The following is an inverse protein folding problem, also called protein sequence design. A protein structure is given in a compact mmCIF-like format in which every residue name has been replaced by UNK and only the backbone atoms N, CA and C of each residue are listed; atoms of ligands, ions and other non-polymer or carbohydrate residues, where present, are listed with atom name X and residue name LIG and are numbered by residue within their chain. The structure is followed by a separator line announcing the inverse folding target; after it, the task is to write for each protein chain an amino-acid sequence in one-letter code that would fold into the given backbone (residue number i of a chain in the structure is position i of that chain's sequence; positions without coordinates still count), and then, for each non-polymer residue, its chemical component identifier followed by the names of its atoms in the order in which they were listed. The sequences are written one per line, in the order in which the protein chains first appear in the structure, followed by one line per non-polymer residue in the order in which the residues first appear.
data_IF_732492111557
#
_entry.id   IF_732492111557
#
_cell.length_a   1.000
_cell.length_b   1.000
_cell.length_c   1.000
_cell.angle_alpha   90.00
_cell.angle_beta   90.00
_cell.angle_gamma   90.00
#
_symmetry.space_group_name_H-M   'P 1'
#
loop_
_entity.id
_entity.type
_entity.pdbx_description
1 polymer ?
#
# COMPACT_ATOMS: atom_id res chain seq x y z
N UNK A 1 29.74 9.23 21.37
CA UNK A 1 31.06 9.32 21.42
C UNK A 1 32.01 8.41 19.62
N UNK A 2 31.95 9.61 18.49
CA UNK A 2 32.32 9.05 17.59
C UNK A 2 33.66 9.23 17.51
N UNK A 3 34.80 8.09 17.37
CA UNK A 3 35.84 7.94 17.08
C UNK A 3 36.11 7.75 15.35
N UNK A 4 36.49 9.17 14.88
CA UNK A 4 36.61 8.89 13.67
C UNK A 4 38.07 8.91 13.75
N UNK A 5 38.65 7.79 12.94
CA UNK A 5 40.09 7.21 12.47
C UNK A 5 40.19 7.64 11.24
N UNK A 6 41.29 9.08 11.68
CA UNK A 6 42.17 9.96 10.90
C UNK A 6 42.97 8.69 9.77
N UNK A 7 42.83 8.70 8.78
CA UNK A 7 43.49 8.13 7.73
C UNK A 7 44.60 9.42 6.75
N UNK A 8 44.88 10.12 7.53
CA UNK A 8 45.83 11.21 6.79
C UNK A 8 47.87 10.97 7.54
N UNK A 9 48.07 9.85 8.20
CA UNK A 9 49.02 9.57 8.57
C UNK A 9 49.99 8.38 8.32
N UNK A 10 49.55 7.84 6.98
CA UNK A 10 50.87 6.80 6.27
C UNK A 10 51.19 6.98 4.94
N UNK A 11 52.14 8.44 4.96
CA UNK A 11 53.17 8.71 4.16
C UNK A 11 54.67 7.67 4.37
N UNK A 12 54.67 6.51 3.87
CA UNK A 12 55.91 5.96 3.88
C UNK A 12 56.83 6.62 3.00
N UNK A 13 57.29 7.87 3.22
CA UNK A 13 58.21 8.34 2.34
C UNK A 13 59.62 7.11 1.81
N UNK A 14 59.63 6.66 0.30
CA UNK A 14 60.94 5.90 0.41
C UNK A 14 61.68 7.17 -0.10
N UNK A 15 62.74 7.20 0.92
CA UNK A 15 64.12 7.52 0.95
C UNK A 15 64.70 6.67 0.05
N UNK A 16 65.19 7.40 -1.63
CA UNK A 16 66.53 6.40 -2.00
C UNK A 16 67.43 6.75 -1.62
N UNK A 17 68.57 5.78 -1.12
CA UNK A 17 70.04 6.17 -0.54
C UNK A 17 70.81 5.40 -1.02
N UNK A 18 71.46 5.82 -2.20
CA UNK A 18 72.37 5.30 -3.40
C UNK A 18 73.20 4.40 -2.53
N UNK A 19 73.38 3.12 -2.62
CA UNK A 19 74.44 2.52 -2.26
C UNK A 19 75.66 1.57 -4.18
N UNK A 20 76.25 1.89 -3.86
CA UNK A 20 77.53 1.73 -4.48
C UNK A 20 77.85 -0.01 -4.91
N UNK A 21 78.17 -0.25 -6.41
CA UNK A 21 78.18 -1.66 -6.73
C UNK A 21 79.51 -2.11 -6.10
N UNK A 22 79.24 -3.27 -5.74
CA UNK A 22 80.42 -4.07 -5.02
C UNK A 22 80.79 -5.22 -6.13
N UNK A 23 82.01 -5.80 -5.82
CA UNK A 23 82.35 -7.00 -7.25
C UNK A 23 81.36 -7.61 -7.63
N UNK A 24 81.72 -8.19 -8.64
CA UNK A 24 81.82 -9.96 -9.63
C UNK A 24 82.80 -10.48 -8.79
N UNK A 25 81.86 -11.87 -8.08
CA UNK A 25 82.68 -12.46 -7.77
C UNK A 25 81.97 -14.15 -8.64
N UNK A 26 82.12 -14.90 -8.60
CA UNK A 26 81.73 -15.84 -9.45
C UNK A 26 80.49 -16.86 -9.68
N UNK A 27 79.47 -16.58 -10.55
CA UNK A 27 78.54 -17.29 -10.78
C UNK A 27 78.57 -18.86 -9.98
N UNK A 28 77.57 -19.07 -9.09
CA UNK A 28 77.20 -20.37 -8.66
C UNK A 28 76.78 -21.11 -9.08
N UNK A 29 77.00 -22.94 -9.32
CA UNK A 29 76.68 -23.68 -10.26
C UNK A 29 75.45 -24.07 -10.36
N UNK A 30 74.85 -23.97 -11.47
CA UNK A 30 73.51 -24.76 -12.46
C UNK A 30 73.00 -25.67 -11.01
N UNK A 31 72.23 -25.27 -10.43
CA UNK A 31 71.02 -26.04 -9.23
C UNK A 31 71.60 -26.33 -7.66
N UNK A 32 71.15 -25.30 -7.35
CA UNK A 32 71.28 -25.43 -5.72
C UNK A 32 69.95 -25.51 -5.34
N UNK A 33 69.46 -26.43 -4.56
CA UNK A 33 68.10 -26.74 -3.79
C UNK A 33 67.50 -25.33 -3.23
N UNK A 34 68.54 -24.65 -2.34
CA UNK A 34 68.33 -23.50 -1.95
C UNK A 34 68.04 -22.14 -2.28
N UNK A 35 68.48 -22.59 -4.16
CA UNK A 35 68.16 -21.29 -4.55
C UNK A 35 66.71 -21.36 -5.74
N UNK A 36 66.62 -22.80 -5.61
CA UNK A 36 65.01 -23.40 -6.03
C UNK A 36 63.94 -22.75 -5.07
N UNK A 37 64.48 -23.18 -3.80
CA UNK A 37 63.50 -22.69 -2.20
C UNK A 37 63.25 -21.06 -2.08
N UNK A 38 64.82 -20.05 -2.32
CA UNK A 38 64.35 -18.83 -2.86
C UNK A 38 63.61 -18.40 -3.72
N UNK A 39 63.50 -19.14 -5.32
CA UNK A 39 62.71 -18.81 -5.93
C UNK A 39 61.02 -19.11 -5.46
N UNK A 40 61.14 -20.31 -5.23
CA UNK A 40 59.57 -20.55 -4.59
C UNK A 40 58.78 -19.60 -3.72
N UNK A 41 59.81 -19.27 -2.62
CA UNK A 41 59.02 -18.11 -1.67
C UNK A 41 59.44 -17.18 -2.57
N UNK A 42 59.85 -16.19 -3.44
CA UNK A 42 59.17 -15.26 -3.91
C UNK A 42 58.80 -15.21 -5.00
N UNK A 43 58.26 -16.43 -5.72
CA UNK A 43 57.28 -16.56 -6.47
C UNK A 43 55.74 -16.38 -5.42
N UNK A 44 55.58 -17.46 -4.33
CA UNK A 44 54.76 -17.18 -3.22
C UNK A 44 54.59 -15.56 -2.42
N UNK A 45 55.21 -15.19 -2.54
CA UNK A 45 55.51 -13.52 -1.91
C UNK A 45 54.91 -12.75 -2.95
N UNK A 46 55.01 -12.84 -4.52
CA UNK A 46 54.45 -12.01 -5.39
C UNK A 46 53.19 -12.69 -5.90
N UNK A 47 53.12 -13.88 -5.28
CA UNK A 47 51.24 -14.16 -5.75
C UNK A 47 50.58 -13.58 -4.20
N UNK A 48 50.85 -13.87 -3.08
CA UNK A 48 50.32 -12.98 -1.79
C UNK A 48 49.99 -11.63 -2.41
N UNK A 49 51.39 -10.96 -2.81
CA UNK A 49 51.21 -9.89 -2.94
C UNK A 49 49.87 -9.61 -3.80
N UNK A 50 50.06 -10.07 -5.18
CA UNK A 50 48.84 -9.86 -6.21
C UNK A 50 47.32 -10.09 -6.03
N UNK A 51 47.37 -11.26 -4.46
CA UNK A 51 46.32 -11.72 -4.03
C UNK A 51 45.59 -10.62 -3.25
N UNK A 52 46.76 -9.99 -2.26
CA UNK A 52 46.15 -8.61 -1.74
C UNK A 52 45.67 -7.43 -2.31
N UNK A 53 46.12 -7.19 -3.75
CA UNK A 53 46.10 -6.41 -4.64
C UNK A 53 44.24 -6.52 -5.04
N UNK A 54 44.33 -7.43 -5.27
CA UNK A 54 42.44 -7.47 -5.62
C UNK A 54 41.49 -7.60 -4.74
N UNK A 55 42.27 -8.22 -3.42
CA UNK A 55 41.53 -7.69 -2.22
C UNK A 55 41.35 -6.16 -1.58
N UNK A 56 42.31 -5.23 -1.84
CA UNK A 56 42.11 -4.25 -1.73
C UNK A 56 41.44 -3.57 -2.60
N UNK A 57 41.30 -3.72 -4.23
CA UNK A 57 40.28 -3.36 -5.13
C UNK A 57 38.91 -3.75 -5.02
N UNK A 58 38.54 -4.85 -4.43
CA UNK A 58 37.05 -5.39 -4.05
C UNK A 58 36.50 -4.49 -2.24
N UNK A 59 37.75 -4.48 -1.33
CA UNK A 59 37.51 -3.47 -0.36
C UNK A 59 36.78 -2.33 -1.72
N UNK A 60 37.54 -1.64 -1.95
CA UNK A 60 37.61 0.16 -2.39
C UNK A 60 35.73 0.24 -2.85
N UNK A 61 35.80 -1.33 -3.75
CA UNK A 61 34.47 -1.81 -4.58
C UNK A 61 33.04 -1.58 -3.61
N UNK A 62 33.15 -2.22 -2.79
CA UNK A 62 32.57 -2.34 -1.46
C UNK A 62 32.24 -1.24 -0.44
N UNK A 63 33.43 -0.46 -0.45
CA UNK A 63 33.34 1.16 0.16
C UNK A 63 32.79 1.93 -0.14
N UNK A 64 32.87 1.80 -1.62
CA UNK A 64 32.01 3.18 -2.19
C UNK A 64 30.56 2.92 -2.78
N UNK A 65 30.30 1.58 -2.57
CA UNK A 65 28.52 0.88 -2.67
C UNK A 65 28.24 1.04 -1.19
N UNK A 66 28.91 1.17 0.20
CA UNK A 66 28.61 1.32 1.01
C UNK A 66 28.26 2.88 1.68
N UNK A 67 29.35 3.81 0.87
CA UNK A 67 28.98 5.05 1.31
C UNK A 67 27.85 5.90 0.07
N UNK A 68 27.35 4.80 -1.00
CA UNK A 68 26.29 5.46 -1.15
C UNK A 68 25.16 4.99 -0.97
N UNK A 69 24.97 4.33 -0.12
CA UNK A 69 23.83 3.24 0.19
C UNK A 69 23.26 4.36 1.72
N UNK A 70 24.68 4.65 2.55
CA UNK A 70 24.29 5.61 3.55
C UNK A 70 23.93 7.03 3.06
N UNK A 71 24.50 7.17 2.10
CA UNK A 71 24.21 8.70 1.35
C UNK A 71 22.64 8.67 1.12
N UNK A 72 22.11 7.50 0.38
CA UNK A 72 20.20 7.31 0.34
C UNK A 72 19.75 7.25 1.08
N UNK A 73 20.13 6.11 2.54
CA UNK A 73 19.43 5.97 3.57
C UNK A 73 19.68 7.42 3.97
N UNK A 74 20.62 8.33 4.56
CA UNK A 74 20.59 9.27 4.61
C UNK A 74 19.34 10.78 4.39
N UNK A 75 19.14 10.61 2.96
CA UNK A 75 18.77 11.17 2.20
C UNK A 75 16.94 10.70 2.45
N UNK A 76 16.77 9.57 2.67
CA UNK A 76 15.41 8.84 2.83
C UNK A 76 15.11 9.12 3.87
N UNK A 77 15.94 9.19 5.15
CA UNK A 77 15.52 9.45 6.22
C UNK A 77 15.01 10.87 6.81
N UNK A 78 15.74 12.23 6.09
CA UNK A 78 15.31 13.47 6.15
C UNK A 78 13.95 13.37 5.24
N UNK A 79 13.94 12.86 4.29
CA UNK A 79 12.23 12.89 3.38
C UNK A 79 11.40 12.68 4.29
N UNK A 80 11.26 11.44 5.04
CA UNK A 80 10.47 11.22 5.81
C UNK A 80 10.41 11.93 7.52
N UNK A 81 11.57 12.55 7.98
CA UNK A 81 11.72 13.72 8.92
C UNK A 81 10.32 14.53 8.23
N UNK A 82 10.97 15.64 6.84
CA UNK A 82 10.20 16.32 6.59
C UNK A 82 8.70 15.88 6.62
N UNK A 83 8.81 14.87 6.13
CA UNK A 83 6.71 14.56 5.66
C UNK A 83 6.47 14.17 6.71
N UNK A 84 6.83 13.85 7.93
CA UNK A 84 6.47 14.00 9.22
C UNK A 84 6.12 15.05 10.13
N UNK A 85 6.67 16.35 9.77
CA UNK A 85 6.84 17.37 10.43
C UNK A 85 5.98 18.18 9.49
N UNK A 86 5.89 18.05 8.02
CA UNK A 86 4.58 18.61 7.37
C UNK A 86 3.24 17.99 7.89
N UNK A 87 3.25 16.61 8.33
CA UNK A 87 2.02 16.06 8.47
C UNK A 87 1.21 16.55 10.17
N UNK A 88 2.06 17.04 10.86
CA UNK A 88 1.87 17.66 12.07
C UNK A 88 1.66 18.76 12.27
N UNK A 89 2.02 19.51 11.33
CA UNK A 89 1.91 21.20 11.18
C UNK A 89 0.66 21.16 10.36
N UNK A 90 0.21 20.36 9.33
CA UNK A 90 -1.34 20.30 8.82
C UNK A 90 -1.93 19.88 9.77
N UNK A 91 -1.82 19.25 10.89
CA UNK A 91 -2.86 18.70 11.75
C UNK A 91 -3.13 19.72 13.08
N UNK A 92 -1.89 20.35 13.22
CA UNK A 92 -2.08 21.59 14.59
C UNK A 92 -2.66 22.42 13.74
N UNK A 93 -2.51 22.79 12.21
CA UNK A 93 -3.24 24.19 11.92
C UNK A 93 -4.75 24.07 11.65
N UNK A 94 -4.77 22.62 11.29
CA UNK A 94 -6.75 22.18 11.53
C UNK A 94 -7.08 22.46 12.53
N UNK A 95 -6.38 21.70 13.71
CA UNK A 95 -6.89 21.65 15.43
C UNK A 95 -6.97 23.58 15.42
N UNK A 96 -6.16 24.46 15.15
CA UNK A 96 -6.34 25.47 15.44
C UNK A 96 -7.75 25.88 14.79
N UNK A 97 -7.83 25.96 13.59
CA UNK A 97 -8.79 26.41 12.86
C UNK A 97 -10.15 25.69 13.20
N UNK A 98 -10.07 24.85 13.77
CA UNK A 98 -11.15 24.24 15.00
C UNK A 98 -11.61 24.71 15.74
N UNK A 99 -10.62 24.59 16.42
CA UNK A 99 -10.83 25.65 18.16
C UNK A 99 -11.02 26.90 18.20
N UNK A 100 -10.89 27.10 16.76
CA UNK A 100 -11.41 28.82 16.55
C UNK A 100 -13.04 28.97 16.16
N UNK A 101 -13.19 28.21 15.17
CA UNK A 101 -14.78 27.54 14.68
C UNK A 101 -15.86 27.39 15.62
N UNK A 102 -14.82 26.75 16.91
CA UNK A 102 -15.93 26.00 18.20
C UNK A 102 -16.01 27.34 18.94
N UNK A 103 -15.26 27.87 18.96
CA UNK A 103 -15.08 29.57 20.04
C UNK A 103 -16.24 30.31 19.59
N UNK A 104 -16.35 30.63 18.31
CA UNK A 104 -17.02 31.40 17.59
C UNK A 104 -18.40 31.29 17.43
N UNK A 105 -19.01 29.57 17.67
CA UNK A 105 -19.81 28.77 17.92
C UNK A 105 -20.29 28.95 18.81
N UNK A 106 -19.72 28.98 19.93
CA UNK A 106 -19.91 29.05 21.64
C UNK A 106 -20.17 30.51 22.04
N UNK A 107 -19.38 31.57 21.62
CA UNK A 107 -20.46 32.89 21.44
C UNK A 107 -21.76 33.24 20.70
N UNK A 108 -21.97 32.52 19.75
CA UNK A 108 -23.30 32.73 19.34
C UNK A 108 -24.56 31.71 20.24
N UNK A 109 -23.81 30.51 20.83
CA UNK A 109 -25.23 29.98 21.64
C UNK A 109 -25.20 31.01 22.83
N UNK A 110 -24.16 31.37 23.62
CA UNK A 110 -24.40 32.14 24.89
C UNK A 110 -25.07 33.38 24.06
N UNK A 111 -25.09 33.99 23.35
CA UNK A 111 -26.00 34.79 22.35
C UNK A 111 -27.20 34.73 22.71
N UNK A 112 -27.42 33.79 21.95
CA UNK A 112 -28.85 32.90 21.63
C UNK A 112 -29.53 32.86 23.32
N UNK A 113 -29.11 32.32 24.14
CA UNK A 113 -29.21 31.91 24.99
C UNK A 113 -29.61 33.09 25.87
N UNK A 114 -29.12 33.99 26.19
CA UNK A 114 -29.62 35.55 26.44
C UNK A 114 -30.40 35.91 26.03
N UNK A 115 -30.66 36.47 24.66
CA UNK A 115 -31.92 36.13 23.90
C UNK A 115 -33.22 35.74 24.45
N UNK A 116 -33.26 34.03 24.21
CA UNK A 116 -34.21 33.65 24.71
C UNK A 116 -34.39 33.53 26.27
N UNK A 117 -33.05 33.81 27.38
CA UNK A 117 -33.50 33.90 28.77
C UNK A 117 -34.81 35.27 28.49
N UNK A 118 -34.34 36.33 27.74
CA UNK A 118 -34.61 37.68 27.86
C UNK A 118 -36.48 37.50 27.32
N UNK A 119 -36.39 36.81 25.97
CA UNK A 119 -37.71 36.46 25.69
C UNK A 119 -38.45 35.94 26.58
N UNK A 120 -38.11 34.76 27.23
CA UNK A 120 -38.97 34.17 28.26
C UNK A 120 -39.41 35.17 29.10
N UNK A 121 -38.51 35.64 29.78
CA UNK A 121 -38.79 37.02 30.85
C UNK A 121 -40.19 38.11 30.34
N UNK A 122 -40.07 38.66 28.89
CA UNK A 122 -41.01 39.14 28.25
C UNK A 122 -42.30 38.38 28.43
N UNK A 123 -42.30 36.91 28.24
CA UNK A 123 -43.40 35.97 27.76
C UNK A 123 -44.04 35.91 29.60
N UNK A 124 -43.52 35.91 30.52
CA UNK A 124 -43.56 35.75 32.09
C UNK A 124 -44.28 36.74 32.40
N UNK A 125 -43.64 37.60 32.01
CA UNK A 125 -44.48 39.23 32.41
C UNK A 125 -45.96 39.23 32.49
N UNK A 126 -46.66 39.17 33.96
CA UNK A 126 -47.77 39.23 33.51
C UNK A 126 -48.97 40.72 33.48
N UNK A 127 -49.38 40.05 31.90
CA UNK A 127 -50.19 41.42 31.90
C UNK A 127 -50.06 41.20 30.47
N UNK A 128 -49.74 40.42 29.66
CA UNK A 128 -49.38 40.28 28.07
C UNK A 128 -49.37 38.90 27.27
N UNK A 129 -50.49 37.90 27.82
CA UNK A 129 -50.14 37.01 27.41
C UNK A 129 -52.00 36.50 27.22
N UNK A 130 -52.73 37.33 27.08
CA UNK A 130 -54.34 36.61 26.87
C UNK A 130 -55.43 37.26 25.85
N UNK A 131 -54.51 38.10 24.99
CA UNK A 131 -55.20 38.38 23.99
C UNK A 131 -55.06 38.76 22.74
N UNK A 132 -53.35 38.22 22.17
CA UNK A 132 -52.61 38.79 21.46
C UNK A 132 -52.75 37.05 20.16
N UNK A 133 -53.48 36.50 20.44
CA UNK A 133 -52.97 35.15 19.66
C UNK A 133 -54.23 34.36 19.07
N UNK A 134 -55.02 35.17 18.94
CA UNK A 134 -56.53 34.93 17.89
C UNK A 134 -57.02 35.46 17.02
N UNK A 135 -56.03 36.90 16.51
CA UNK A 135 -56.72 37.53 15.61
C UNK A 135 -55.68 38.14 14.43
N UNK A 136 -54.55 37.38 13.91
CA UNK A 136 -53.81 38.03 12.53
C UNK A 136 -52.98 36.75 12.27
N UNK A 137 -54.48 36.24 11.54
CA UNK A 137 -53.95 35.71 10.02
C UNK A 137 -53.86 36.71 9.01
N UNK A 138 -53.17 37.43 8.36
CA UNK A 138 -52.90 36.37 6.97
C UNK A 138 -51.15 36.89 6.41
N UNK A 139 -50.74 35.90 5.31
CA UNK A 139 -49.51 36.03 5.14
C UNK A 139 -47.80 36.96 5.24
N UNK A 140 -47.61 36.24 5.78
CA UNK A 140 -46.14 36.95 5.82
C UNK A 140 -45.12 35.45 5.58
N UNK A 141 -44.80 34.74 4.58
CA UNK A 141 -44.19 33.38 4.35
C UNK A 141 -42.96 34.23 3.33
N UNK A 142 -42.76 35.68 3.28
CA UNK A 142 -41.67 36.01 2.15
C UNK A 142 -40.83 36.77 3.31
N UNK A 143 -40.37 37.27 4.02
CA UNK A 143 -39.36 38.00 4.46
C UNK A 143 -37.88 37.59 4.68
N UNK A 144 -37.76 35.91 5.17
CA UNK A 144 -36.42 35.03 5.42
C UNK A 144 -35.96 35.12 4.48
N UNK A 145 -36.77 34.94 3.61
CA UNK A 145 -35.99 34.21 2.22
C UNK A 145 -35.39 35.23 1.35
N UNK A 146 -35.23 36.84 1.57
CA UNK A 146 -34.68 37.73 1.04
C UNK A 146 -33.46 38.44 1.57
N UNK A 147 -32.68 37.78 2.54
CA UNK A 147 -31.46 38.22 3.18
C UNK A 147 -30.42 37.16 2.80
N UNK A 148 -30.84 35.74 2.08
CA UNK A 148 -29.79 35.04 0.99
C UNK A 148 -29.70 35.19 -0.48
N UNK A 149 -30.21 36.37 -0.97
CA UNK A 149 -30.14 36.53 -2.81
C UNK A 149 -29.28 37.90 -2.08
N UNK A 150 -28.36 38.19 -2.34
CA UNK A 150 -27.58 39.57 -2.15
C UNK A 150 -26.38 38.88 -3.23
N UNK A 151 -26.67 38.88 -4.22
CA UNK A 151 -25.19 39.42 -5.26
C UNK A 151 -25.80 39.27 -6.69
N UNK A 152 -25.54 40.70 -7.81
CA UNK A 152 -25.11 41.30 -8.52
C UNK A 152 -26.79 41.68 -8.94
N UNK A 153 -26.59 42.97 -9.28
CA UNK A 153 -26.64 43.75 -10.20
C UNK A 153 -26.40 44.75 -10.35
N UNK A 154 -25.80 45.17 -11.73
CA UNK A 154 -25.94 46.66 -12.60
C UNK A 154 -24.27 47.41 -12.66
N UNK A 155 -23.69 47.38 -13.78
CA UNK A 155 -24.27 47.46 -14.86
C UNK A 155 -23.47 47.98 -16.57
N UNK A 156 -23.25 47.68 -17.67
CA UNK A 156 -22.90 48.54 -18.50
C UNK A 156 -22.97 47.93 -19.87
N UNK A 157 -23.89 49.27 -20.98
CA UNK A 157 -24.17 48.61 -22.47
C UNK A 157 -23.64 47.89 -23.16
N UNK A 158 -24.17 47.50 -23.79
CA UNK A 158 -24.64 47.51 -25.46
C UNK A 158 -23.40 47.24 -26.31
N UNK A 159 -22.74 45.94 -26.92
CA UNK A 159 -23.06 45.95 -28.94
C UNK A 159 -22.92 44.88 -29.36
N UNK A 160 -23.52 44.47 -30.40
CA UNK A 160 -23.68 43.24 -31.16
C UNK A 160 -22.90 42.91 -32.05
N UNK A 161 -22.43 41.15 -32.24
CA UNK A 161 -22.58 40.87 -33.45
C UNK A 161 -21.99 39.36 -32.98
N UNK A 162 -22.01 38.44 -33.92
CA UNK A 162 -21.45 37.17 -34.42
C UNK A 162 -20.75 35.95 -33.05
N UNK A 163 -21.89 35.22 -34.01
CA UNK A 163 -22.07 33.32 -33.89
C UNK A 163 -20.23 33.08 -33.11
N UNK A 164 -20.94 31.89 -32.25
CA UNK A 164 -20.09 30.83 -31.76
C UNK A 164 -20.50 30.34 -30.49
N UNK A 165 -21.21 29.06 -31.08
CA UNK A 165 -21.27 27.63 -29.51
C UNK A 165 -20.77 27.95 -28.39
N UNK A 166 -21.29 28.18 -27.37
CA UNK A 166 -21.82 28.11 -25.94
C UNK A 166 -20.95 26.86 -25.82
N UNK A 167 -20.14 27.57 -25.27
CA UNK A 167 -18.84 26.36 -23.84
C UNK A 167 -20.03 26.25 -22.50
N UNK A 168 -20.15 25.21 -22.08
CA UNK A 168 -20.64 24.94 -21.12
C UNK A 168 -19.64 25.34 -20.04
N UNK A 169 -19.75 26.47 -18.64
CA UNK A 169 -19.24 27.13 -18.41
C UNK A 169 -20.01 25.83 -16.85
N UNK A 170 -18.80 24.92 -16.72
CA UNK A 170 -19.29 24.49 -15.40
C UNK A 170 -18.78 25.30 -14.06
N UNK A 171 -19.90 25.60 -13.00
CA UNK A 171 -19.69 26.22 -12.48
C UNK A 171 -18.50 25.00 -11.22
N UNK A 172 -17.64 25.86 -11.42
CA UNK A 172 -16.75 24.47 -10.15
C UNK A 172 -16.58 25.63 -9.05
N UNK A 173 -16.93 24.41 -7.89
CA UNK A 173 -17.15 24.65 -6.46
C UNK A 173 -15.62 25.12 -6.29
N UNK A 174 -15.07 25.46 -4.98
CA UNK A 174 -13.42 26.14 -4.87
C UNK A 174 -13.37 24.86 -4.68
N UNK A 175 -12.16 24.57 -4.86
CA UNK A 175 -11.11 23.39 -4.65
C UNK A 175 -11.27 22.54 -3.38
N UNK A 176 -11.01 23.54 -2.56
CA UNK A 176 -10.63 23.16 -0.77
C UNK A 176 -11.94 22.50 -0.35
N UNK A 177 -13.19 22.92 -0.73
CA UNK A 177 -14.48 22.47 -0.21
C UNK A 177 -14.32 21.18 -0.63
N UNK A 178 -13.57 20.70 -1.42
CA UNK A 178 -13.94 19.49 -2.50
C UNK A 178 -12.79 18.45 -2.19
N UNK A 179 -11.54 18.91 -1.60
CA UNK A 179 -10.74 18.39 -0.80
C UNK A 179 -10.96 17.87 0.60
N UNK A 180 -11.48 18.46 1.49
CA UNK A 180 -11.72 18.34 2.84
C UNK A 180 -12.86 17.00 2.65
N UNK A 181 -13.65 17.46 1.61
CA UNK A 181 -14.90 16.17 1.72
C UNK A 181 -14.08 14.78 0.92
N UNK A 182 -12.97 15.10 0.26
CA UNK A 182 -12.58 13.81 0.16
C UNK A 182 -11.83 13.34 1.33
N UNK A 183 -11.12 13.65 2.55
CA UNK A 183 -10.63 13.32 3.30
C UNK A 183 -11.77 13.04 4.50
N UNK A 184 -13.06 13.73 4.27
CA UNK A 184 -14.36 13.15 5.00
C UNK A 184 -14.51 11.99 4.76
N UNK A 185 -14.94 11.51 3.57
CA UNK A 185 -14.85 10.55 3.02
C UNK A 185 -13.94 9.10 3.15
N UNK A 186 -12.68 9.37 2.85
CA UNK A 186 -11.47 8.68 3.34
C UNK A 186 -11.71 8.14 4.73
N UNK A 187 -11.53 9.04 5.98
CA UNK A 187 -11.67 8.74 7.36
C UNK A 187 -12.89 8.26 7.27
N UNK A 188 -14.14 8.38 7.31
CA UNK A 188 -15.57 7.54 6.87
C UNK A 188 -14.89 5.99 6.98
N UNK A 189 -14.61 6.14 5.55
CA UNK A 189 -14.17 4.84 4.67
C UNK A 189 -13.51 3.56 5.78
N UNK A 190 -12.29 4.33 6.26
CA UNK A 190 -11.23 3.87 7.03
C UNK A 190 -11.57 3.38 8.17
N UNK A 191 -12.43 4.51 8.91
CA UNK A 191 -13.63 3.71 9.90
C UNK A 191 -14.24 2.63 10.03
N UNK A 192 -15.41 2.75 9.49
CA UNK A 192 -15.81 1.47 8.44
C UNK A 192 -15.12 0.38 8.34
N UNK A 193 -13.49 0.58 7.63
CA UNK A 193 -13.15 -0.94 7.50
C UNK A 193 -12.22 -1.27 8.76
N UNK A 194 -12.51 -0.72 9.54
CA UNK A 194 -11.83 -0.60 10.72
C UNK A 194 -12.69 -1.33 12.08
N UNK A 195 -13.97 -1.85 11.38
CA UNK A 195 -15.23 -2.00 12.34
C UNK A 195 -14.88 -3.74 12.05
N UNK A 196 -14.06 -4.50 13.00
CA UNK A 196 -14.37 -6.19 13.14
C UNK A 196 -15.40 -6.87 13.78
N UNK A 197 -16.63 -7.04 13.28
CA UNK A 197 -17.80 -7.74 14.12
C UNK A 197 -17.92 -9.08 13.88
N UNK A 198 -17.72 -10.15 14.61
CA UNK A 198 -17.75 -11.17 14.62
C UNK A 198 -19.90 -12.23 14.00
N UNK A 199 -19.75 -12.38 13.25
CA UNK A 199 -21.28 -13.13 12.31
C UNK A 199 -20.74 -14.67 13.15
N UNK A 200 -22.10 -14.69 14.43
CA UNK A 200 -21.99 -15.52 15.16
C UNK A 200 -22.43 -17.31 14.10
N UNK A 201 -23.26 -17.36 13.36
CA UNK A 201 -22.95 -18.24 12.28
C UNK A 201 -22.05 -18.60 11.54
N UNK A 202 -21.35 -17.97 10.80
CA UNK A 202 -20.19 -18.32 9.85
C UNK A 202 -19.33 -18.60 11.28
N UNK A 203 -18.90 -17.36 11.86
CA UNK A 203 -17.84 -18.35 13.43
C UNK A 203 -18.06 -19.29 14.05
N UNK A 204 -19.12 -19.83 14.66
CA UNK A 204 -19.59 -21.34 15.20
C UNK A 204 -19.22 -22.37 13.46
N UNK A 205 -19.78 -21.82 12.46
CA UNK A 205 -19.50 -23.11 11.38
C UNK A 205 -18.03 -22.85 11.24
N UNK A 206 -17.27 -22.32 11.22
CA UNK A 206 -15.22 -21.86 11.24
C UNK A 206 -14.98 -22.62 12.19
N UNK A 207 -15.29 -22.43 13.61
CA UNK A 207 -15.00 -22.98 14.89
C UNK A 207 -15.11 -24.71 14.50
N UNK A 208 -16.57 -25.33 14.36
CA UNK A 208 -16.68 -26.26 14.18
C UNK A 208 -16.14 -27.43 12.85
N UNK A 209 -15.71 -26.49 12.22
CA UNK A 209 -14.46 -27.15 10.74
C UNK A 209 -13.60 -27.34 11.54
N UNK A 210 -12.73 -26.29 12.07
CA UNK A 210 -11.35 -26.50 13.11
C UNK A 210 -11.67 -27.58 13.71
N UNK A 211 -12.17 -27.90 14.82
CA UNK A 211 -12.33 -28.82 15.30
C UNK A 211 -12.39 -30.25 15.13
N UNK A 212 -13.41 -29.90 14.05
CA UNK A 212 -13.33 -31.56 13.34
C UNK A 212 -11.89 -31.71 12.38
N UNK A 213 -10.65 -30.86 12.63
CA UNK A 213 -9.25 -31.37 12.15
C UNK A 213 -9.04 -30.97 10.89
N UNK A 214 -9.99 -29.76 10.32
CA UNK A 214 -9.89 -28.89 8.82
C UNK A 214 -9.92 -30.13 7.84
N UNK A 215 -11.44 -30.86 8.32
CA UNK A 215 -11.75 -31.57 6.39
C UNK A 215 -11.50 -30.67 5.07
N UNK A 216 -11.49 -31.40 4.35
CA UNK A 216 -10.84 -31.22 2.67
C UNK A 216 -12.39 -30.72 1.99
N UNK A 217 -13.33 -31.91 2.65
CA UNK A 217 -14.63 -31.45 1.76
C UNK A 217 -15.73 -31.75 2.57
N UNK A 218 -17.01 -32.07 2.41
CA UNK A 218 -18.54 -32.69 3.33
C UNK A 218 -18.12 -31.96 4.46
N UNK A 219 -18.12 -30.82 4.88
CA UNK A 219 -18.44 -30.00 5.67
C UNK A 219 -19.08 -28.67 5.39
N UNK A 220 -20.52 -28.61 6.71
CA UNK A 220 -21.18 -27.13 5.51
C UNK A 220 -20.05 -25.62 5.47
N UNK A 221 -19.24 -25.61 6.09
CA UNK A 221 -17.99 -24.53 6.17
C UNK A 221 -17.43 -24.47 4.60
N UNK A 222 -16.76 -25.25 4.19
CA UNK A 222 -16.14 -25.71 3.00
C UNK A 222 -17.74 -25.82 2.62
N UNK A 223 -18.04 -26.23 2.47
CA UNK A 223 -19.03 -25.97 1.38
C UNK A 223 -20.23 -25.06 0.73
N UNK A 224 -20.20 -24.26 1.85
CA UNK A 224 -20.65 -22.65 1.61
C UNK A 224 -19.63 -21.82 1.15
N UNK A 225 -18.08 -21.91 1.34
CA UNK A 225 -17.06 -21.04 0.88
C UNK A 225 -17.10 -21.44 -0.87
N UNK A 226 -17.49 -23.17 -0.83
CA UNK A 226 -16.70 -23.69 -2.39
C UNK A 226 -18.15 -22.70 -3.57
N UNK A 227 -19.78 -22.98 -2.81
CA UNK A 227 -20.56 -22.23 -3.52
C UNK A 227 -21.10 -20.73 -3.49
N UNK A 228 -20.67 -20.05 -2.62
CA UNK A 228 -20.57 -18.96 -2.37
C UNK A 228 -19.57 -17.48 -3.14
N UNK A 229 -17.96 -18.45 -2.63
CA UNK A 229 -16.86 -17.21 -3.12
C UNK A 229 -15.69 -18.34 -4.54
N UNK A 230 -15.71 -19.43 -4.18
CA UNK A 230 -14.40 -20.40 -4.78
C UNK A 230 -15.60 -20.89 -6.39
N UNK A 231 -16.15 -21.17 -6.66
CA UNK A 231 -17.24 -21.38 -7.67
C UNK A 231 -17.12 -20.69 -8.60
N UNK A 232 -18.02 -19.18 -7.78
CA UNK A 232 -17.90 -18.16 -8.79
C UNK A 232 -16.52 -17.70 -9.16
N UNK A 233 -15.29 -17.18 -8.65
CA UNK A 233 -14.25 -17.15 -8.71
C UNK A 233 -13.63 -18.05 -9.89
N UNK A 234 -13.81 -19.19 -9.62
CA UNK A 234 -13.68 -20.38 -10.68
C UNK A 234 -14.70 -20.36 -12.26
N UNK A 235 -15.77 -19.73 -11.90
CA UNK A 235 -16.55 -19.31 -13.36
C UNK A 235 -16.07 -18.81 -14.53
N UNK A 236 -15.35 -20.10 -15.59
CA UNK A 236 -14.76 -19.11 -16.41
C UNK A 236 -15.45 -19.79 -17.82
N UNK A 237 -15.35 -19.16 -19.15
CA UNK A 237 -15.45 -19.65 -20.47
C UNK A 237 -14.95 -21.38 -20.73
N UNK A 238 -13.82 -20.78 -20.55
CA UNK A 238 -12.99 -22.44 -20.76
C UNK A 238 -12.59 -23.48 -19.51
N UNK A 239 -14.14 -24.20 -19.39
CA UNK A 239 -14.65 -25.06 -18.37
C UNK A 239 -12.97 -26.24 -18.03
N UNK A 240 -12.64 -26.57 -19.01
CA UNK A 240 -11.49 -27.56 -19.18
C UNK A 240 -10.12 -27.00 -18.23
N UNK A 241 -10.17 -26.09 -18.68
CA UNK A 241 -8.38 -26.11 -18.47
C UNK A 241 -9.20 -25.09 -16.84
N UNK A 242 -10.02 -24.43 -16.58
CA UNK A 242 -9.94 -23.72 -15.16
C UNK A 242 -10.51 -25.28 -14.28
N UNK A 243 -11.14 -26.33 -14.35
CA UNK A 243 -11.30 -27.07 -13.58
C UNK A 243 -9.98 -27.96 -13.25
N UNK A 244 -9.20 -28.04 -14.27
CA UNK A 244 -7.70 -28.41 -13.79
C UNK A 244 -6.44 -27.28 -13.53
N UNK A 245 -7.16 -25.91 -13.81
CA UNK A 245 -6.48 -24.92 -12.89
C UNK A 245 -6.83 -25.27 -11.47
N UNK A 246 -8.20 -25.81 -10.91
CA UNK A 246 -8.51 -25.52 -9.87
C UNK A 246 -8.04 -26.74 -8.81
N UNK A 247 -8.01 -27.87 -9.36
CA UNK A 247 -7.54 -29.46 -8.74
C UNK A 247 -5.94 -28.81 -8.80
N UNK A 248 -5.24 -28.10 -9.43
CA UNK A 248 -3.58 -27.76 -9.54
C UNK A 248 -3.81 -26.99 -7.99
N UNK A 249 -4.82 -25.76 -7.75
CA UNK A 249 -4.46 -25.14 -6.77
C UNK A 249 -4.83 -25.89 -5.51
N UNK A 250 -6.00 -26.74 -5.05
CA UNK A 250 -5.95 -27.90 -4.44
C UNK A 250 -4.86 -28.30 -4.05
N UNK A 251 -3.72 -29.19 -4.84
CA UNK A 251 -2.60 -29.55 -4.81
C UNK A 251 -1.26 -29.52 -4.77
N UNK A 252 -1.28 -27.54 -4.26
CA UNK A 252 -0.50 -26.77 -4.55
C UNK A 252 0.73 -27.18 -5.61
N UNK A 253 0.32 -27.06 -6.89
CA UNK A 253 1.13 -27.43 -8.26
C UNK A 253 1.02 -26.44 -8.90
N UNK A 254 0.16 -25.30 -8.92
CA UNK A 254 -0.16 -24.32 -9.95
C UNK A 254 1.09 -23.46 -9.48
N UNK A 255 1.37 -22.50 -11.56
CA UNK A 255 2.43 -21.43 -11.15
C UNK A 255 1.82 -20.71 -11.96
N UNK A 256 1.82 -19.15 -11.76
CA UNK A 256 1.49 -18.14 -12.23
C UNK A 256 2.64 -17.00 -12.11
N UNK A 257 2.97 -16.50 -13.48
CA UNK A 257 4.16 -15.62 -13.89
C UNK A 257 3.57 -14.59 -14.68
N UNK A 258 4.31 -13.37 -14.68
CA UNK A 258 4.36 -12.37 -15.10
C UNK A 258 5.20 -12.48 -16.66
N UNK A 259 4.57 -11.78 -17.77
CA UNK A 259 5.37 -12.35 -18.85
C UNK A 259 5.61 -10.92 -19.42
N UNK A 260 6.87 -10.72 -19.21
CA UNK A 260 7.84 -9.62 -20.02
C UNK A 260 7.61 -9.46 -21.28
N UNK A 261 6.79 -8.93 -21.81
CA UNK A 261 6.74 -8.18 -23.87
C UNK A 261 7.52 -7.24 -24.06
N UNK A 262 8.13 -6.63 -24.92
CA UNK A 262 8.60 -5.60 -25.22
C UNK A 262 7.60 -4.66 -25.60
N UNK A 263 6.69 -5.33 -26.56
CA UNK A 263 5.12 -4.92 -27.16
C UNK A 263 4.14 -5.12 -26.34
N UNK A 264 3.67 -4.66 -25.65
CA UNK A 264 2.16 -6.17 -25.35
C UNK A 264 1.26 -6.01 -26.24
N UNK A 265 0.58 -7.32 -26.94
CA UNK A 265 -0.24 -7.74 -27.67
C UNK A 265 -1.72 -7.97 -27.08
N UNK A 266 -2.49 -7.85 -27.80
CA UNK A 266 -3.92 -7.87 -27.49
C UNK A 266 -3.66 -9.31 -27.74
N UNK A 267 -4.31 -10.49 -26.70
CA UNK A 267 -4.46 -11.71 -26.75
C UNK A 267 -5.78 -11.86 -26.91
N UNK A 268 -6.19 -13.90 -27.14
CA UNK A 268 -7.36 -14.19 -26.39
C UNK A 268 -7.01 -14.97 -25.06
N UNK A 269 -7.70 -14.07 -23.91
CA UNK A 269 -6.87 -15.43 -22.55
C UNK A 269 -7.89 -16.57 -22.76
N UNK A 270 -6.87 -17.28 -22.43
CA UNK A 270 -7.29 -18.26 -22.21
C UNK A 270 -8.31 -19.47 -21.20
N UNK A 271 -8.70 -18.65 -20.49
CA UNK A 271 -9.63 -18.88 -19.36
C UNK A 271 -10.81 -18.15 -19.63
N UNK A 272 -10.92 -17.27 -19.78
CA UNK A 272 -12.21 -15.69 -20.41
C UNK A 272 -12.71 -16.00 -21.87
N UNK A 273 -11.81 -16.84 -22.95
CA UNK A 273 -11.64 -17.19 -24.19
C UNK A 273 -12.34 -15.23 -24.42
N UNK A 274 -11.58 -14.48 -24.37
CA UNK A 274 -11.98 -12.85 -24.50
C UNK A 274 -10.71 -11.71 -25.21
N UNK A 275 -10.59 -11.64 -25.86
CA UNK A 275 -9.58 -10.57 -26.59
C UNK A 275 -9.11 -9.71 -25.76
N UNK A 276 -8.07 -9.84 -24.86
CA UNK A 276 -7.41 -8.51 -24.03
C UNK A 276 -5.96 -8.16 -23.65
N UNK A 277 -5.27 -7.29 -22.83
CA UNK A 277 -3.59 -7.63 -22.93
C UNK A 277 -4.09 -8.63 -21.79
N UNK A 278 -3.02 -9.53 -21.62
CA UNK A 278 -2.30 -11.02 -21.16
C UNK A 278 -0.98 -10.74 -20.27
N UNK A 279 -0.96 -9.79 -19.69
CA UNK A 279 0.28 -9.74 -18.85
C UNK A 279 0.91 -11.01 -18.11
N UNK A 280 -0.26 -11.87 -17.65
CA UNK A 280 0.53 -13.26 -16.71
C UNK A 280 0.00 -14.75 -18.11
N UNK A 281 0.84 -15.39 -17.08
CA UNK A 281 0.96 -16.82 -17.93
C UNK A 281 0.48 -17.95 -16.81
N UNK A 282 -0.12 -19.11 -16.93
CA UNK A 282 -0.36 -20.18 -15.89
C UNK A 282 -0.42 -21.46 -16.52
N UNK A 283 0.54 -22.17 -15.50
CA UNK A 283 0.92 -23.74 -15.88
C UNK A 283 0.24 -24.53 -15.01
N UNK A 284 -0.35 -25.70 -15.08
CA UNK A 284 -1.46 -26.67 -14.20
C UNK A 284 -0.24 -27.92 -13.33
N UNK A 285 1.04 -28.03 -14.13
CA UNK A 285 1.72 -28.76 -13.85
C UNK A 285 3.08 -28.39 -14.51
N UNK A 286 4.26 -28.86 -13.59
CA UNK A 286 5.32 -28.67 -14.63
C UNK A 286 5.48 -29.55 -16.17
N UNK A 287 4.85 -29.78 -16.17
CA UNK A 287 5.15 -30.57 -17.73
C UNK A 287 3.93 -30.01 -18.94
N UNK A 288 2.96 -29.13 -17.85
CA UNK A 288 1.80 -28.40 -18.76
C UNK A 288 2.76 -27.25 -19.89
N UNK A 289 1.63 -27.27 -20.70
CA UNK A 289 1.91 -25.83 -21.85
C UNK A 289 1.57 -24.70 -20.39
N UNK A 290 1.91 -23.30 -21.09
CA UNK A 290 1.88 -21.81 -20.30
C UNK A 290 0.65 -21.74 -21.19
N UNK A 291 -0.38 -21.48 -20.53
CA UNK A 291 -1.69 -20.48 -21.01
C UNK A 291 -1.17 -19.25 -20.42
N UNK A 292 -1.45 -17.98 -21.62
CA UNK A 292 -1.45 -16.42 -20.99
C UNK A 292 -3.14 -16.21 -20.82
N UNK A 293 -3.34 -15.68 -19.66
CA UNK A 293 -4.47 -15.02 -19.37
C UNK A 293 -4.20 -13.40 -18.53
N UNK A 294 -5.43 -13.15 -19.00
CA UNK A 294 -5.45 -11.39 -18.91
C UNK A 294 -5.74 -11.37 -16.86
N UNK A 295 -4.66 -10.00 -16.41
CA UNK A 295 -5.31 -9.64 -14.83
C UNK A 295 -6.72 -9.94 -14.48
N UNK A 296 -7.44 -9.99 -14.94
CA UNK A 296 -8.61 -10.14 -14.25
C UNK A 296 -8.65 -11.97 -13.88
N UNK A 297 -8.19 -13.06 -14.73
CA UNK A 297 -8.20 -14.19 -14.56
C UNK A 297 -7.39 -14.42 -13.82
N UNK A 298 -6.32 -13.68 -13.95
CA UNK A 298 -4.71 -13.57 -12.68
C UNK A 298 -5.80 -13.59 -10.80
N UNK A 299 -6.65 -12.04 -11.04
CA UNK A 299 -6.50 -11.70 -9.58
C UNK A 299 -7.55 -12.89 -9.01
N UNK A 300 -8.37 -13.04 -10.12
CA UNK A 300 -9.54 -14.50 -9.46
C UNK A 300 -8.54 -15.61 -9.10
N UNK A 301 -7.44 -15.82 -9.99
CA UNK A 301 -6.86 -17.20 -9.53
C UNK A 301 -6.03 -16.99 -8.04
N UNK A 302 -5.33 -15.60 -7.71
CA UNK A 302 -4.65 -15.45 -6.62
C UNK A 302 -6.01 -15.44 -5.86
N UNK A 303 -6.58 -14.84 -5.36
CA UNK A 303 -7.60 -14.86 -4.41
C UNK A 303 -8.13 -16.49 -3.83
N UNK A 304 -8.32 -17.43 -4.99
CA UNK A 304 -8.81 -18.72 -4.30
C UNK A 304 -7.46 -19.10 -3.86
N UNK A 305 -6.28 -19.04 -4.64
CA UNK A 305 -4.90 -19.37 -4.06
C UNK A 305 -4.75 -19.25 -3.00
N UNK A 306 -4.72 -17.62 -2.29
CA UNK A 306 -4.57 -17.21 -1.00
C UNK A 306 -5.25 -18.03 0.07
N UNK A 307 -6.82 -18.02 0.00
CA UNK A 307 -7.98 -19.55 0.51
C UNK A 307 -7.18 -20.60 0.81
N UNK A 308 -6.87 -21.93 -0.15
CA UNK A 308 -6.36 -22.79 -0.02
C UNK A 308 -5.23 -22.52 0.42
N UNK A 309 -3.89 -21.71 0.10
CA UNK A 309 -2.86 -21.76 1.09
C UNK A 309 -3.11 -21.50 2.53
N UNK A 310 -3.80 -20.74 2.74
CA UNK A 310 -4.19 -20.23 3.98
C UNK A 310 -4.78 -21.40 4.85
N UNK A 311 -5.69 -22.52 4.14
CA UNK A 311 -6.51 -23.55 5.17
C UNK A 311 -4.98 -24.78 4.85
N UNK A 312 -4.54 -25.28 4.09
CA UNK A 312 -2.84 -25.55 4.19
C UNK A 312 -2.17 -25.16 5.44
N UNK A 313 -1.61 -23.97 5.56
CA UNK A 313 -1.05 -23.71 6.77
C UNK A 313 -2.00 -23.75 8.13
N UNK A 314 -2.99 -23.68 8.02
CA UNK A 314 -3.97 -24.24 9.54
C UNK A 314 -3.83 -25.43 9.61
N UNK A 315 -4.16 -26.20 8.82
CA UNK A 315 -4.18 -28.09 9.04
C UNK A 315 -2.65 -28.35 9.24
N UNK A 316 -1.42 -27.69 8.79
CA UNK A 316 -0.09 -27.90 9.40
C UNK A 316 0.52 -27.10 10.64
N UNK A 317 -0.47 -26.67 11.26
CA UNK A 317 -0.22 -26.13 12.34
C UNK A 317 0.60 -24.77 12.14
N UNK A 318 1.64 -24.10 11.11
CA UNK A 318 1.75 -23.16 10.73
C UNK A 318 1.38 -21.60 11.16
N UNK A 319 0.55 -21.48 11.27
CA UNK A 319 -0.31 -20.20 11.61
C UNK A 319 -0.98 -20.84 13.04
N UNK A 320 -0.35 -19.75 14.31
CA UNK A 320 -0.38 -20.39 15.91
C UNK A 320 -1.02 -18.86 16.36
N UNK A 321 -1.81 -18.13 15.65
CA UNK A 321 -3.19 -17.63 15.59
C UNK A 321 -4.20 -17.91 16.35
N UNK A 322 -4.80 -16.87 17.27
CA UNK A 322 -6.20 -17.83 18.21
C UNK A 322 -6.98 -17.84 17.16
N UNK A 323 -8.43 -18.38 17.40
CA UNK A 323 -9.00 -18.59 17.21
C UNK A 323 -10.44 -17.43 15.56
N UNK A 324 -9.93 -16.30 17.42
CA UNK A 324 -10.75 -15.03 16.76
C UNK A 324 -9.99 -14.76 15.11
N UNK A 325 -8.91 -14.09 15.29
CA UNK A 325 -7.82 -13.99 14.50
C UNK A 325 -7.33 -14.91 13.33
N UNK A 326 -7.31 -15.51 13.22
CA UNK A 326 -7.80 -16.77 11.98
C UNK A 326 -8.79 -16.98 12.07
N UNK A 327 -10.00 -16.55 12.14
CA UNK A 327 -11.27 -16.74 11.90
C UNK A 327 -11.71 -15.23 10.89
N UNK A 328 -11.37 -13.56 11.25
CA UNK A 328 -11.22 -12.97 10.79
C UNK A 328 -10.09 -12.66 9.26
N UNK A 329 -8.62 -13.36 9.74
CA UNK A 329 -7.68 -13.79 8.47
C UNK A 329 -8.62 -14.43 7.60
N UNK A 330 -9.42 -15.62 7.80
CA UNK A 330 -10.37 -16.28 6.82
C UNK A 330 -11.15 -14.99 6.10
N UNK A 331 -12.18 -14.23 6.75
CA UNK A 331 -12.60 -13.23 6.40
C UNK A 331 -12.31 -12.77 5.47
N UNK A 332 -10.99 -12.17 5.43
CA UNK A 332 -10.36 -11.54 5.16
C UNK A 332 -10.56 -12.14 3.53
N UNK A 333 -9.68 -13.24 3.14
CA UNK A 333 -9.67 -13.87 1.91
C UNK A 333 -11.34 -14.70 1.32
N UNK A 334 -12.16 -14.54 1.99
CA UNK A 334 -13.73 -14.47 1.68
C UNK A 334 -13.76 -13.13 0.85
N UNK A 335 -13.60 -12.15 1.77
CA UNK A 335 -13.54 -10.79 1.02
C UNK A 335 -13.11 -10.46 -0.54
N UNK A 336 -11.88 -11.01 -0.39
CA UNK A 336 -10.98 -10.74 -1.48
C UNK A 336 -11.27 -11.64 -2.37
N UNK A 337 -11.89 -12.87 -2.99
CA UNK A 337 -12.48 -13.87 -3.72
C UNK A 337 -14.23 -13.15 -3.82
N UNK A 338 -14.83 -12.54 -3.04
CA UNK A 338 -15.51 -12.09 -3.18
C UNK A 338 -16.07 -10.12 -4.05
N UNK A 339 -14.85 -9.80 -3.97
CA UNK A 339 -14.10 -8.78 -5.34
C UNK A 339 -13.85 -8.82 -6.09
N UNK A 340 -12.81 -10.45 -6.40
CA UNK A 340 -12.47 -10.96 -7.33
C UNK A 340 -13.46 -11.13 -8.13
N UNK A 341 -14.44 -12.01 -7.54
CA UNK A 341 -15.73 -12.63 -8.85
C UNK A 341 -16.14 -11.19 -9.47
N UNK A 342 -16.77 -10.30 -8.85
CA UNK A 342 -17.09 -9.15 -9.17
C UNK A 342 -16.11 -8.00 -10.19
N UNK A 343 -14.82 -8.91 -10.55
CA UNK A 343 -13.81 -8.15 -10.98
C UNK A 343 -13.71 -6.53 -10.54
N UNK A 344 -13.38 -6.82 -9.21
CA UNK A 344 -12.63 -5.61 -8.39
C UNK A 344 -11.29 -6.12 -7.54
N UNK A 345 -10.36 -4.88 -7.52
CA UNK A 345 -9.53 -4.95 -7.09
C UNK A 345 -9.28 -5.39 -5.34
N UNK A 346 -8.39 -6.13 -5.19
CA UNK A 346 -8.20 -6.29 -3.36
C UNK A 346 -7.34 -5.93 -3.31
N UNK A 347 -6.44 -6.37 -1.74
CA UNK A 347 -5.14 -6.57 -1.41
C UNK A 347 -4.61 -7.63 -1.35
N UNK A 348 -3.45 -8.33 -1.87
CA UNK A 348 -3.12 -9.72 -1.15
C UNK A 348 -2.63 -9.66 -0.03
N UNK A 349 -2.94 -10.94 0.91
CA UNK A 349 -2.52 -10.89 1.80
C UNK A 349 -1.44 -11.61 1.96
N UNK A 350 0.15 -10.48 1.54
CA UNK A 350 1.64 -11.32 1.09
C UNK A 350 2.57 -11.57 2.47
N UNK A 351 2.04 -11.17 3.58
CA UNK A 351 2.66 -11.55 5.16
C UNK A 351 1.15 -11.82 5.86
N UNK A 352 1.01 -13.40 6.20
CA UNK A 352 0.25 -13.46 7.64
C UNK A 352 1.55 -13.23 8.68
N UNK A 353 0.65 -12.13 9.51
CA UNK A 353 1.04 -11.28 10.40
C UNK A 353 2.07 -12.12 11.56
N UNK A 354 3.29 -11.61 11.53
CA UNK A 354 3.94 -12.28 12.70
C UNK A 354 3.40 -11.97 13.90
N UNK A 355 3.26 -13.35 14.65
CA UNK A 355 2.55 -13.03 15.97
C UNK A 355 3.00 -11.98 16.88
N UNK A 356 2.63 -11.13 16.90
CA UNK A 356 2.94 -10.04 18.20
C UNK A 356 3.26 -10.86 19.63
#
# INVERSE_FOLDING_TARGET
MTETINIASLAIMCEGKDIKPFPLDPAPPPYSPRCEELQRMRDELDAARRCLAEKDEKMCKLSRIQDTVDAEVQELTEKLFQEAYKMVNVAEEKRERAEKLLAESRLQVDVLTAEVAALKVLVQAPGMGRNHFQNTSPEHKSALAKLFSSSSNSSTKKTASSSSTTSKKSNSLPSSLQENREKERDAEQKEADAVEEVDPILFGEFASWRDAGHPAANHPFVDRIQLEEVGPCMEFKNKQLSDGVLDSMASNMLEVEPVNEEKPSVKTCALTQVSRFCPYRVRTSSDSEWHQISLLARNRLAAVCDYFTFLRYLHLGLIKSGMRDSYFDLITLRKNMSLAKLGLGFVPKTNLRPSM
#
